data_IF_932694247844
#
_entry.id   IF_932694247844
#
_cell.length_a   1.000
_cell.length_b   1.000
_cell.length_c   1.000
_cell.angle_alpha   90.00
_cell.angle_beta   90.00
_cell.angle_gamma   90.00
#
_symmetry.space_group_name_H-M   'P 1'
#
loop_
_entity.id
_entity.type
_entity.pdbx_description
1 polymer ?
#
# COMPACT_ATOMS: atom_id res chain seq x y z
N UNK A 1 -44.99 -4.80 -3.65
CA UNK A 1 -43.53 -4.17 -3.22
C UNK A 1 -43.08 -5.05 -2.13
N UNK A 2 -42.01 -5.63 -2.79
CA UNK A 2 -41.32 -6.42 -1.47
C UNK A 2 -40.33 -5.89 -0.81
N UNK A 3 -39.88 -6.27 0.52
CA UNK A 3 -39.08 -6.00 1.46
C UNK A 3 -38.10 -7.16 1.86
N UNK A 4 -37.22 -7.38 1.35
CA UNK A 4 -35.61 -8.33 2.13
C UNK A 4 -35.44 -7.72 2.80
N UNK A 5 -35.27 -8.29 4.46
CA UNK A 5 -34.99 -8.15 5.18
C UNK A 5 -33.41 -8.92 6.08
N UNK A 6 -32.40 -8.57 5.65
CA UNK A 6 -31.34 -9.11 5.95
C UNK A 6 -31.11 -8.72 7.41
N UNK A 7 -31.22 -9.05 8.45
CA UNK A 7 -31.45 -8.71 10.01
C UNK A 7 -31.43 -7.02 10.20
N UNK A 8 -30.55 -6.23 10.46
CA UNK A 8 -30.65 -4.50 10.32
C UNK A 8 -31.13 -4.47 9.03
N UNK A 9 -30.95 -4.40 7.91
CA UNK A 9 -30.20 -3.69 6.55
C UNK A 9 -31.89 -3.93 5.84
N UNK A 10 -32.35 -2.92 5.55
CA UNK A 10 -33.87 -2.98 4.82
C UNK A 10 -33.08 -3.06 3.36
N UNK A 11 -33.66 -3.66 2.46
CA UNK A 11 -33.45 -3.33 1.02
C UNK A 11 -34.99 -3.11 0.47
N UNK A 12 -35.33 -1.83 0.11
CA UNK A 12 -36.34 -1.27 0.09
C UNK A 12 -36.07 -1.09 -2.20
N UNK A 13 -37.30 -1.67 -2.89
CA UNK A 13 -37.32 -1.25 -4.06
C UNK A 13 -38.72 -0.62 -4.16
N UNK A 14 -38.60 0.90 -5.09
CA UNK A 14 -39.65 1.36 -5.43
C UNK A 14 -39.90 1.25 -6.89
N UNK A 15 -39.04 0.24 -7.12
CA UNK A 15 -39.34 -0.41 -9.25
C UNK A 15 -38.41 -0.95 -9.30
N UNK A 16 -38.29 -1.44 -10.51
CA UNK A 16 -37.65 -2.43 -11.42
C UNK A 16 -35.87 -2.33 -11.59
N UNK A 17 -35.43 -1.41 -10.71
CA UNK A 17 -33.97 -1.00 -11.19
C UNK A 17 -33.23 -0.91 -9.59
N UNK A 18 -32.70 -1.81 -8.93
CA UNK A 18 -31.84 -1.63 -7.76
C UNK A 18 -30.72 -0.99 -8.00
N UNK A 19 -31.07 0.34 -8.42
CA UNK A 19 -29.90 1.89 -8.64
C UNK A 19 -28.51 1.52 -7.35
N UNK A 20 -27.34 1.00 -8.30
CA UNK A 20 -26.22 0.55 -7.03
C UNK A 20 -25.82 2.17 -7.26
N UNK A 21 -26.84 3.44 -6.84
CA UNK A 21 -26.38 4.23 -6.03
C UNK A 21 -25.93 4.12 -4.75
N UNK A 22 -24.81 4.54 -4.43
CA UNK A 22 -23.50 4.29 -3.28
C UNK A 22 -24.46 4.44 -2.14
N UNK A 23 -25.30 3.03 -1.72
CA UNK A 23 -25.51 3.48 0.03
C UNK A 23 -24.70 3.20 0.95
N UNK A 24 -25.00 4.81 1.14
CA UNK A 24 -23.62 4.72 2.67
C UNK A 24 -24.40 3.52 3.74
N UNK A 25 -23.15 2.92 3.57
CA UNK A 25 -22.93 1.74 4.04
C UNK A 25 -23.28 1.98 5.90
N UNK A 26 -23.92 2.27 6.16
CA UNK A 26 -24.11 2.90 7.89
C UNK A 26 -23.57 2.43 9.12
N UNK A 27 -23.56 0.94 8.69
CA UNK A 27 -23.46 -0.39 9.27
C UNK A 27 -23.22 -1.94 9.19
N UNK A 28 -22.13 -1.64 8.08
CA UNK A 28 -21.26 -2.54 8.44
C UNK A 28 -20.80 -2.97 9.33
N UNK A 29 -20.91 -4.78 9.71
CA UNK A 29 -20.59 -5.72 10.77
C UNK A 29 -18.97 -5.08 10.66
N UNK A 30 -18.69 -5.17 12.02
CA UNK A 30 -16.62 -5.04 12.67
C UNK A 30 -16.29 -6.24 11.84
N UNK A 31 -15.01 -5.76 11.37
CA UNK A 31 -14.15 -6.56 10.14
C UNK A 31 -13.95 -6.40 8.72
N UNK A 32 -15.76 -6.48 8.72
CA UNK A 32 -16.49 -6.50 6.82
C UNK A 32 -15.09 -5.62 6.25
N UNK A 33 -15.00 -6.47 5.12
CA UNK A 33 -14.48 -4.98 4.24
C UNK A 33 -15.68 -4.39 3.66
N UNK A 34 -15.30 -2.90 3.79
CA UNK A 34 -16.48 -2.14 3.13
C UNK A 34 -16.56 -1.61 1.66
N UNK A 35 -14.62 -1.19 1.27
CA UNK A 35 -14.80 -1.15 -0.16
C UNK A 35 -13.35 -2.00 -0.21
N UNK A 36 -12.76 -1.63 -1.28
CA UNK A 36 -11.09 -1.66 -1.67
C UNK A 36 -10.78 -1.31 -2.65
N UNK A 37 -9.45 -0.42 -2.90
CA UNK A 37 -9.16 -0.05 -4.26
C UNK A 37 -7.65 -0.52 -4.62
N UNK A 38 -7.29 -0.78 -6.11
CA UNK A 38 -5.67 -1.24 -6.20
C UNK A 38 -4.97 -0.47 -6.94
N UNK A 39 -3.97 -0.12 -6.72
CA UNK A 39 -3.16 0.92 -8.21
C UNK A 39 -2.36 -0.26 -8.42
N UNK A 40 -2.21 -0.01 -9.67
CA UNK A 40 -1.08 -1.24 -10.27
C UNK A 40 0.41 0.09 -11.10
N UNK A 41 1.41 -0.33 -10.79
CA UNK A 41 2.54 0.27 -11.39
C UNK A 41 3.60 -0.68 -11.86
N UNK A 42 4.49 -0.54 -13.03
CA UNK A 42 5.49 -1.14 -13.71
C UNK A 42 6.82 -0.26 -13.59
N UNK A 43 7.81 -0.59 -14.01
CA UNK A 43 9.00 -0.17 -14.17
C UNK A 43 10.07 0.13 -12.88
N UNK A 44 11.11 0.27 -13.50
CA UNK A 44 12.30 0.47 -12.18
C UNK A 44 12.17 1.48 -11.05
N UNK A 45 11.82 1.45 -10.02
CA UNK A 45 12.26 2.65 -9.08
C UNK A 45 13.14 2.30 -7.99
N UNK A 46 14.61 3.11 -8.39
CA UNK A 46 15.64 3.23 -7.24
C UNK A 46 15.81 4.42 -6.68
N UNK A 47 16.93 4.03 -5.25
CA UNK A 47 17.12 5.39 -4.66
C UNK A 47 18.64 4.92 -4.32
N UNK A 48 19.26 5.93 -3.99
CA UNK A 48 20.97 5.72 -3.14
C UNK A 48 20.77 6.62 -2.07
N UNK A 49 19.79 7.03 -1.46
CA UNK A 49 19.43 7.66 0.06
C UNK A 49 19.15 6.98 0.62
N UNK A 50 19.59 7.39 2.09
CA UNK A 50 19.34 6.95 3.20
C UNK A 50 18.02 7.52 3.89
N UNK A 51 17.87 8.32 3.36
CA UNK A 51 16.25 8.64 4.01
C UNK A 51 15.11 8.32 3.20
N UNK A 52 14.37 8.29 3.93
CA UNK A 52 12.41 7.25 3.29
C UNK A 52 12.20 8.45 1.73
N UNK A 53 12.54 7.70 0.34
CA UNK A 53 11.94 7.81 -0.57
C UNK A 53 11.00 7.72 -0.84
N UNK A 54 9.47 8.26 -1.58
CA UNK A 54 8.21 7.99 -1.99
C UNK A 54 8.41 7.10 -2.86
N UNK A 55 7.78 6.23 -3.28
CA UNK A 55 7.77 5.14 -4.18
C UNK A 55 7.11 5.35 -5.70
N UNK A 56 6.00 6.31 -5.30
CA UNK A 56 5.16 6.74 -6.80
C UNK A 56 3.86 5.92 -6.77
N UNK A 57 3.83 4.58 -6.14
CA UNK A 57 2.75 4.03 -5.95
C UNK A 57 1.67 4.60 -5.29
N UNK A 58 0.78 5.03 -5.24
CA UNK A 58 -0.11 5.78 -5.01
C UNK A 58 -1.77 5.32 -5.19
N UNK A 59 -2.20 4.91 -3.71
CA UNK A 59 -3.60 4.42 -3.67
C UNK A 59 -4.75 5.06 -3.13
N UNK A 60 -5.79 5.70 -3.34
CA UNK A 60 -6.42 6.19 -3.02
C UNK A 60 -8.08 6.15 -3.02
N UNK A 61 -8.70 6.62 -1.72
CA UNK A 61 -10.33 6.11 -1.42
C UNK A 61 -10.07 7.30 -0.53
N UNK A 62 -11.76 7.02 -0.68
CA UNK A 62 -13.18 7.88 0.18
C UNK A 62 -13.78 7.01 1.19
N UNK A 63 -13.19 6.64 1.88
CA UNK A 63 -13.73 6.56 3.12
C UNK A 63 -15.37 6.21 3.58
N UNK A 64 -16.30 5.50 3.48
CA UNK A 64 -17.45 5.30 3.63
C UNK A 64 -18.34 5.25 5.20
N UNK A 65 -17.37 4.39 6.06
CA UNK A 65 -17.30 4.54 7.54
C UNK A 65 -16.68 5.70 8.56
N UNK A 66 -16.95 6.14 9.41
CA UNK A 66 -15.83 6.30 10.35
C UNK A 66 -15.59 5.55 11.06
N UNK A 67 -13.70 6.02 11.86
CA UNK A 67 -13.42 4.77 12.47
C UNK A 67 -12.75 3.72 11.66
N UNK A 68 -12.80 3.58 10.80
CA UNK A 68 -12.67 2.02 9.70
C UNK A 68 -11.01 2.25 9.77
N UNK A 69 -10.31 0.56 9.64
CA UNK A 69 -9.41 0.35 9.36
C UNK A 69 -8.96 0.37 8.15
N UNK A 70 -7.76 0.45 7.84
CA UNK A 70 -6.99 -0.02 6.43
C UNK A 70 -6.37 -0.69 6.58
N UNK A 71 -6.61 -2.08 6.12
CA UNK A 71 -5.49 -2.92 5.51
C UNK A 71 -5.17 -2.54 3.76
N UNK A 72 -3.61 -2.31 3.92
CA UNK A 72 -2.60 -2.15 2.94
C UNK A 72 -1.85 -3.83 2.41
N UNK A 73 -2.25 -3.91 1.42
CA UNK A 73 -1.20 -4.91 0.87
C UNK A 73 -0.46 -4.26 -0.39
N UNK A 74 0.81 -4.72 -0.16
CA UNK A 74 1.98 -4.32 -0.88
C UNK A 74 2.54 -5.92 -1.83
N UNK A 75 2.34 -6.05 -3.52
CA UNK A 75 2.65 -7.57 -3.68
C UNK A 75 3.04 -7.33 -5.26
N UNK A 76 3.88 -7.94 -5.69
CA UNK A 76 4.85 -8.21 -6.61
C UNK A 76 6.06 -7.33 -6.75
N UNK A 77 6.33 -6.31 -5.53
CA UNK A 77 7.31 -5.78 -5.63
C UNK A 77 8.89 -6.70 -5.81
N UNK A 78 9.52 -6.13 -6.73
CA UNK A 78 11.04 -7.40 -6.75
C UNK A 78 12.36 -6.06 -6.30
N UNK A 79 12.15 -6.27 -4.66
CA UNK A 79 13.11 -5.41 -4.20
C UNK A 79 14.35 -5.85 -4.40
N UNK A 80 15.58 -4.80 -4.62
CA UNK A 80 17.22 -5.31 -5.53
C UNK A 80 17.97 -4.48 -4.69
N UNK A 81 18.96 -4.75 -4.01
CA UNK A 81 20.37 -3.88 -3.77
C UNK A 81 21.61 -4.18 -4.65
N UNK A 82 22.08 -3.68 -4.96
CA UNK A 82 23.71 -3.19 -5.91
C UNK A 82 24.49 -3.21 -4.65
N UNK A 83 25.31 -4.28 -4.17
CA UNK A 83 26.56 -4.15 -3.23
C UNK A 83 27.34 -3.41 -4.10
N UNK A 84 28.05 -2.16 -3.74
CA UNK A 84 29.01 -1.90 -4.47
C UNK A 84 30.46 -1.23 -3.62
N UNK A 85 30.22 -1.48 -2.21
CA UNK A 85 31.25 -1.34 -0.96
C UNK A 85 30.82 -2.92 -0.16
N UNK A 86 32.10 -3.08 0.78
CA UNK A 86 31.94 -3.94 1.71
C UNK A 86 31.15 -4.16 2.59
N UNK A 87 30.58 -3.01 3.02
CA UNK A 87 29.03 -3.19 3.87
C UNK A 87 28.03 -3.15 3.21
N UNK A 88 27.00 -4.32 4.41
CA UNK A 88 26.01 -4.73 4.26
C UNK A 88 25.02 -3.96 3.55
N UNK A 89 24.23 -4.31 2.64
CA UNK A 89 23.59 -2.99 1.69
C UNK A 89 21.80 -4.13 2.02
N UNK A 90 20.89 -3.21 2.12
CA UNK A 90 19.89 -3.41 2.70
C UNK A 90 18.81 -2.06 1.91
N UNK A 91 17.15 -2.96 1.43
CA UNK A 91 16.14 -1.70 1.17
C UNK A 91 15.41 -1.76 2.74
N UNK A 92 14.55 -0.70 3.70
CA UNK A 92 13.63 -0.92 4.15
C UNK A 92 12.11 -0.28 3.69
N UNK A 93 11.26 -0.33 4.19
CA UNK A 93 10.18 0.11 3.79
C UNK A 93 9.31 0.70 4.53
N UNK A 94 8.61 1.52 4.41
CA UNK A 94 7.47 2.28 5.06
C UNK A 94 6.31 2.75 4.69
N UNK A 95 5.42 2.49 5.56
CA UNK A 95 4.04 3.30 5.23
C UNK A 95 3.59 4.50 5.32
N UNK A 96 3.23 5.49 4.01
CA UNK A 96 2.51 6.35 4.92
C UNK A 96 1.60 7.07 4.21
N UNK A 97 0.66 7.96 4.64
CA UNK A 97 -0.59 8.49 4.54
C UNK A 97 -0.57 9.67 4.51
N UNK A 98 -1.43 10.00 3.73
CA UNK A 98 -2.01 11.17 3.46
C UNK A 98 -3.69 11.72 3.02
N UNK A 99 -4.04 12.69 4.51
CA UNK A 99 -5.32 12.51 4.54
C UNK A 99 -5.75 14.07 3.88
N UNK A 100 -6.80 14.08 3.06
CA UNK A 100 -7.23 15.64 2.54
C UNK A 100 -6.63 16.26 1.41
N UNK A 101 -5.56 15.26 0.87
CA UNK A 101 -4.62 16.24 0.05
C UNK A 101 -3.34 16.49 0.75
N UNK A 102 -3.30 16.55 1.89
CA UNK A 102 -2.09 17.00 2.72
C UNK A 102 -0.58 16.25 2.40
N UNK A 103 0.30 16.47 3.54
CA UNK A 103 1.60 16.13 3.30
C UNK A 103 1.31 14.88 3.91
N UNK A 104 2.53 13.62 3.12
CA UNK A 104 2.27 12.39 3.63
C UNK A 104 2.71 12.10 4.96
N UNK A 105 2.61 11.08 6.13
CA UNK A 105 2.59 11.13 7.46
C UNK A 105 3.40 9.79 7.51
N UNK A 106 4.82 8.90 8.09
CA UNK A 106 4.78 7.94 8.15
C UNK A 106 3.74 7.15 9.53
N UNK A 107 2.88 6.41 8.82
CA UNK A 107 2.07 5.65 9.70
C UNK A 107 2.40 4.18 10.12
N UNK A 108 3.93 3.77 9.94
CA UNK A 108 4.64 2.44 10.69
C UNK A 108 5.85 3.22 11.57
N UNK A 109 5.43 3.23 12.79
CA UNK A 109 6.37 3.81 13.79
C UNK A 109 7.69 3.05 13.75
N UNK A 110 7.72 2.10 12.56
CA UNK A 110 8.96 1.51 12.43
C UNK A 110 9.11 0.71 10.88
N UNK A 111 10.56 -0.12 10.42
CA UNK A 111 10.30 -0.76 9.02
C UNK A 111 9.29 -1.34 9.24
N UNK A 112 8.56 -1.50 7.93
CA UNK A 112 7.45 -2.45 7.62
C UNK A 112 7.91 -3.70 7.37
N UNK A 113 9.39 -3.65 6.44
CA UNK A 113 10.33 -4.92 5.97
C UNK A 113 11.61 -4.38 5.70
N UNK A 114 12.54 -5.08 5.98
CA UNK A 114 14.28 -4.82 5.63
C UNK A 114 14.76 -6.22 4.97
N UNK A 115 15.62 -6.26 3.81
CA UNK A 115 16.41 -7.03 3.82
C UNK A 115 18.17 -6.72 3.69
N UNK A 116 18.83 -7.43 3.93
CA UNK A 116 20.15 -7.18 3.76
C UNK A 116 20.97 -8.23 2.95
N UNK A 117 21.63 -7.58 2.06
CA UNK A 117 22.43 -8.72 1.28
C UNK A 117 24.10 -8.35 2.12
N UNK A 118 24.27 -9.74 2.36
CA UNK A 118 26.00 -9.77 3.07
C UNK A 118 26.14 -11.08 1.86
N UNK A 119 27.58 -10.56 1.45
CA UNK A 119 28.12 -10.94 0.28
C UNK A 119 29.04 -10.13 -0.27
N UNK A 120 29.89 -10.86 -1.49
CA UNK A 120 30.69 -10.44 -2.18
C UNK A 120 30.30 -9.01 -3.05
N UNK A 121 30.89 -8.06 -3.19
CA UNK A 121 30.91 -7.26 -3.88
C UNK A 121 30.62 -7.08 -5.17
N UNK A 122 29.97 -6.71 -6.03
CA UNK A 122 28.99 -6.94 -7.18
C UNK A 122 27.93 -7.78 -7.07
N UNK A 123 27.64 -8.40 -6.05
CA UNK A 123 26.51 -9.11 -5.54
C UNK A 123 25.06 -8.45 -5.94
N UNK A 124 24.76 -9.15 -6.95
CA UNK A 124 22.77 -8.38 -7.00
C UNK A 124 22.16 -9.49 -6.79
N UNK A 125 20.96 -9.13 -5.92
CA UNK A 125 20.12 -9.81 -5.05
C UNK A 125 19.06 -9.02 -5.40
N UNK A 126 17.87 -10.47 -6.02
CA UNK A 126 16.73 -9.61 -6.12
C UNK A 126 15.55 -10.47 -5.27
N UNK A 127 14.79 -10.06 -4.33
CA UNK A 127 13.93 -10.17 -3.24
C UNK A 127 12.56 -10.52 -3.57
N UNK A 128 11.31 -11.16 -3.91
CA UNK A 128 10.31 -11.07 -3.77
C UNK A 128 9.87 -10.45 -2.66
N UNK A 129 8.85 -9.25 -2.87
CA UNK A 129 8.35 -9.09 -1.41
C UNK A 129 7.14 -8.61 -1.72
N UNK A 130 6.01 -8.95 -0.48
CA UNK A 130 5.04 -8.93 -0.69
C UNK A 130 4.83 -8.67 0.99
N UNK A 131 3.86 -7.69 1.42
CA UNK A 131 3.99 -7.22 2.63
C UNK A 131 2.40 -6.66 3.18
N UNK A 132 1.86 -6.90 3.89
CA UNK A 132 0.70 -5.94 5.12
C UNK A 132 1.06 -5.44 6.19
N UNK A 133 -0.02 -4.36 5.94
CA UNK A 133 0.40 -3.53 7.18
C UNK A 133 -1.45 -3.07 7.54
N UNK A 134 -2.02 -2.68 8.89
CA UNK A 134 -3.28 -2.42 9.46
C UNK A 134 -3.02 -1.36 10.31
N UNK A 135 -3.91 -0.18 9.49
CA UNK A 135 -3.89 1.20 10.03
C UNK A 135 -4.95 1.88 10.36
N UNK A 136 -4.92 2.89 11.57
CA UNK A 136 -5.98 3.62 11.98
C UNK A 136 -5.95 5.04 11.48
N UNK A 137 -5.66 5.88 10.12
CA UNK A 137 -5.15 6.89 10.51
C UNK A 137 -6.84 8.01 10.99
N UNK A 138 -6.38 8.77 11.57
CA UNK A 138 -7.30 9.78 11.77
C UNK A 138 -8.00 10.78 10.57
N UNK A 139 -9.14 10.67 10.04
CA UNK A 139 -9.55 11.46 9.25
C UNK A 139 -11.39 11.71 9.34
N UNK A 140 -11.63 12.74 8.60
CA UNK A 140 -13.21 12.96 8.43
C UNK A 140 -14.27 12.56 7.52
N UNK A 141 -15.07 11.69 7.72
CA UNK A 141 -15.65 11.39 6.30
C UNK A 141 -15.97 12.42 5.21
N UNK A 142 -15.28 11.67 4.02
CA UNK A 142 -15.79 12.48 2.60
C UNK A 142 -14.11 13.43 2.50
N UNK A 143 -13.36 13.37 3.27
CA UNK A 143 -11.97 13.53 3.36
C UNK A 143 -11.36 12.05 2.33
N UNK A 144 -10.37 12.35 1.21
CA UNK A 144 -9.32 11.52 0.90
C UNK A 144 -8.45 10.64 1.73
N UNK A 145 -8.29 9.84 1.50
CA UNK A 145 -7.06 8.90 2.63
C UNK A 145 -6.45 8.50 1.25
N UNK A 146 -5.42 8.63 1.11
CA UNK A 146 -4.13 7.87 0.35
C UNK A 146 -2.93 7.42 1.21
N UNK A 147 -2.56 6.30 0.57
CA UNK A 147 -1.63 5.46 0.52
C UNK A 147 -0.29 5.41 -0.27
N UNK A 148 0.73 5.73 0.39
CA UNK A 148 2.27 5.72 -0.36
C UNK A 148 3.08 4.85 0.11
N UNK A 149 3.45 3.59 -0.11
CA UNK A 149 5.10 3.03 0.11
C UNK A 149 6.34 4.10 0.06
N UNK A 150 7.02 3.95 1.21
CA UNK A 150 8.21 4.95 0.80
C UNK A 150 9.39 3.42 1.13
N UNK A 151 10.57 3.56 0.86
CA UNK A 151 11.83 2.84 1.01
C UNK A 151 12.85 4.29 0.99
N UNK A 152 13.93 3.42 1.68
CA UNK A 152 15.21 3.79 1.87
C UNK A 152 16.51 2.73 1.71
N UNK A 153 17.48 3.02 1.81
CA UNK A 153 18.80 2.26 1.74
C UNK A 153 18.74 2.17 3.17
N UNK A 154 19.09 0.73 3.69
CA UNK A 154 18.96 0.21 5.34
C UNK A 154 20.25 0.80 5.88
N UNK A 155 21.06 1.20 4.83
CA UNK A 155 22.52 1.35 5.95
C UNK A 155 22.91 2.56 5.21
N UNK A 156 24.38 3.36 6.03
CA UNK A 156 24.81 4.43 5.22
C UNK A 156 25.92 4.16 3.98
N UNK A 157 25.86 3.04 3.81
CA UNK A 157 26.74 2.02 2.94
C UNK A 157 26.68 2.86 1.24
N UNK A 158 27.32 3.28 0.58
CA UNK A 158 27.61 3.93 -0.78
C UNK A 158 26.98 2.87 -2.01
N UNK A 159 25.70 2.82 -2.33
CA UNK A 159 25.26 2.11 -3.98
C UNK A 159 23.47 2.18 -3.82
N UNK A 160 22.90 1.53 -4.85
CA UNK A 160 21.44 1.99 -4.92
C UNK A 160 20.70 0.90 -4.23
N UNK A 161 19.89 0.93 -3.88
CA UNK A 161 18.34 0.29 -4.05
C UNK A 161 17.26 0.45 -4.04
N UNK A 162 16.30 -0.61 -4.68
CA UNK A 162 15.36 -0.21 -5.48
C UNK A 162 14.05 -0.86 -4.95
N UNK A 163 13.22 -0.16 -4.94
CA UNK A 163 11.50 -0.35 -4.34
C UNK A 163 11.16 -1.31 -5.48
N UNK A 164 11.23 -1.39 -6.47
CA UNK A 164 10.70 -2.32 -7.61
C UNK A 164 11.89 -2.21 -9.00
N UNK A 165 12.84 -3.71 -9.04
CA UNK A 165 13.69 -3.34 -10.19
C UNK A 165 13.33 -4.63 -11.34
N UNK A 166 13.51 -4.14 -12.62
CA UNK A 166 13.57 -4.41 -13.83
C UNK A 166 14.53 -5.21 -14.52
N UNK A 167 15.96 -5.25 -13.75
CA UNK A 167 16.89 -5.78 -14.54
C UNK A 167 17.20 -6.63 -15.27
N UNK A 168 16.25 -7.69 -15.44
CA UNK A 168 16.34 -8.76 -16.35
C UNK A 168 15.13 -8.44 -17.63
N UNK A 169 15.93 -8.48 -19.07
CA UNK A 169 14.82 -8.20 -19.92
C UNK A 169 13.69 -9.09 -20.20
N UNK A 170 13.55 -10.00 -19.13
CA UNK A 170 11.95 -10.66 -18.99
C UNK A 170 11.26 -10.04 -17.91
N UNK A 171 11.86 -8.81 -17.23
CA UNK A 171 11.37 -8.58 -15.95
C UNK A 171 10.47 -7.09 -16.07
N UNK A 172 10.89 -6.43 -17.00
CA UNK A 172 10.36 -4.89 -17.94
C UNK A 172 8.48 -4.90 -17.95
N UNK A 173 8.25 -6.31 -17.87
CA UNK A 173 6.87 -6.37 -17.69
C UNK A 173 6.40 -6.79 -16.42
N UNK A 174 7.08 -6.72 -15.31
CA UNK A 174 6.87 -6.82 -14.01
C UNK A 174 5.88 -6.20 -13.40
N UNK A 175 4.45 -6.23 -12.80
CA UNK A 175 4.42 -5.30 -12.61
C UNK A 175 4.22 -5.53 -10.89
N UNK A 176 3.57 -4.23 -10.12
CA UNK A 176 3.68 -4.49 -8.66
C UNK A 176 2.37 -3.57 -8.28
N UNK A 177 1.70 -4.08 -7.22
CA UNK A 177 0.46 -3.58 -6.92
C UNK A 177 0.09 -3.00 -5.48
N UNK A 178 -0.12 -1.84 -5.08
CA UNK A 178 -0.82 -1.47 -3.66
C UNK A 178 -2.46 -1.80 -3.73
N UNK A 179 -2.94 -2.46 -3.06
CA UNK A 179 -4.12 -2.52 -3.06
C UNK A 179 -4.51 -1.91 -1.12
N UNK A 180 -5.36 -1.22 -0.77
CA UNK A 180 -6.36 -0.94 0.01
C UNK A 180 -7.71 -1.56 0.53
N UNK A 181 -8.01 -1.93 1.59
CA UNK A 181 -9.11 -2.46 2.09
C UNK A 181 -9.49 -1.80 3.16
N UNK A 182 -10.63 -1.10 2.99
CA UNK A 182 -11.60 -0.34 4.03
C UNK A 182 -12.19 -1.49 4.62
N UNK A 183 -12.05 -1.39 6.16
CA UNK A 183 -12.66 -2.56 7.06
C UNK A 183 -13.45 -1.55 8.43
N UNK A 184 -14.46 -1.92 8.65
CA UNK A 184 -15.55 -1.83 9.91
C UNK A 184 -14.75 -1.86 10.86
N UNK A 185 -14.44 -1.08 11.91
CA UNK A 185 -14.41 -0.99 13.24
C UNK A 185 -15.20 -1.79 14.31
#
# INVERSE_FOLDING_TARGET
MGTLNLGSVSLSSSGTTFANSAASVTDAPAGSVVQSATTTASGAVATSSDGPNASGLITTLTPRLSGSKFLTILSGVNAHSNKTSSDNHGTVYYMYVSVAGGSYANITSNVIQSHHVDGALGAWIDVPLTTTFLSTPTYTLGNTVAFQPYYARATSSSGTVYFHHTGHSAAASQVYNLTVLEIAS
#
